data_IF_015464252471
#
_entry.id   IF_015464252471
#
_cell.length_a   1.000
_cell.length_b   1.000
_cell.length_c   1.000
_cell.angle_alpha   90.00
_cell.angle_beta   90.00
_cell.angle_gamma   90.00
#
_symmetry.space_group_name_H-M   'P 1'
#
loop_
_entity.id
_entity.type
_entity.pdbx_description
1 polymer ?
#
# COMPACT_ATOMS: atom_id res chain seq x y z
N UNK A 1 24.84 -26.53 -6.15
CA UNK A 1 25.15 -27.17 -7.51
C UNK A 1 24.84 -26.53 -8.47
N UNK A 2 25.74 -26.41 -9.41
CA UNK A 2 25.81 -25.51 -10.43
C UNK A 2 24.63 -26.11 -12.00
N UNK A 3 23.56 -25.46 -12.46
CA UNK A 3 22.58 -26.16 -13.10
C UNK A 3 23.23 -26.24 -14.70
N UNK A 4 23.08 -27.70 -15.19
CA UNK A 4 23.48 -28.10 -15.99
C UNK A 4 23.65 -26.92 -17.13
N UNK A 5 24.91 -27.03 -18.03
CA UNK A 5 24.49 -25.53 -19.12
C UNK A 5 23.25 -25.56 -19.90
N UNK A 6 22.59 -26.92 -20.47
CA UNK A 6 21.44 -26.57 -21.05
C UNK A 6 20.19 -26.23 -20.03
N UNK A 7 19.77 -26.55 -18.66
CA UNK A 7 19.32 -26.11 -18.08
C UNK A 7 19.51 -24.70 -17.51
N UNK A 8 20.82 -24.42 -17.91
CA UNK A 8 20.64 -23.26 -17.57
C UNK A 8 20.19 -22.17 -18.57
N UNK A 9 20.61 -22.35 -20.27
CA UNK A 9 20.34 -21.80 -21.30
C UNK A 9 18.78 -21.49 -21.38
N UNK A 10 18.22 -22.59 -20.97
CA UNK A 10 16.88 -22.62 -20.99
C UNK A 10 16.16 -21.45 -20.39
N UNK A 11 16.62 -21.63 -18.60
CA UNK A 11 15.98 -20.78 -18.20
C UNK A 11 16.50 -19.30 -18.68
N UNK A 12 17.29 -18.96 -18.40
CA UNK A 12 17.86 -17.89 -19.76
C UNK A 12 16.95 -17.38 -20.55
N UNK A 13 16.38 -18.48 -21.19
CA UNK A 13 15.64 -18.22 -22.63
C UNK A 13 14.31 -17.48 -22.06
N UNK A 14 13.57 -18.90 -21.41
CA UNK A 14 12.68 -18.41 -20.27
C UNK A 14 12.32 -16.76 -20.07
N UNK A 15 13.30 -16.32 -19.27
CA UNK A 15 13.37 -15.15 -18.45
C UNK A 15 13.29 -14.01 -19.34
N UNK A 16 14.21 -14.48 -20.37
CA UNK A 16 14.13 -13.44 -21.26
C UNK A 16 12.67 -13.01 -22.43
N UNK A 17 12.10 -14.57 -22.74
CA UNK A 17 10.94 -14.16 -23.03
C UNK A 17 9.88 -13.71 -22.31
N UNK A 18 9.81 -13.73 -20.80
CA UNK A 18 8.68 -13.37 -19.65
C UNK A 18 8.92 -11.62 -19.61
N UNK A 19 10.48 -11.36 -19.58
CA UNK A 19 11.08 -10.20 -19.72
C UNK A 19 11.05 -9.03 -21.04
N UNK A 20 10.55 -9.53 -22.20
CA UNK A 20 9.97 -9.01 -23.33
C UNK A 20 8.52 -9.20 -23.52
N UNK A 21 7.77 -10.13 -22.86
CA UNK A 21 6.29 -10.43 -22.51
C UNK A 21 5.16 -9.32 -21.78
N UNK A 22 6.50 -8.79 -20.74
CA UNK A 22 6.24 -7.48 -19.67
C UNK A 22 6.46 -6.44 -20.45
N UNK A 23 7.64 -6.46 -21.27
CA UNK A 23 8.59 -5.05 -21.16
C UNK A 23 8.02 -4.42 -22.38
N UNK A 24 7.60 -5.01 -23.43
CA UNK A 24 6.94 -4.33 -25.05
C UNK A 24 5.10 -4.18 -24.49
N UNK A 25 4.70 -4.47 -23.59
CA UNK A 25 3.51 -3.94 -23.15
C UNK A 25 3.42 -2.63 -22.24
N UNK A 26 4.44 -2.82 -21.04
CA UNK A 26 4.49 -1.91 -20.33
C UNK A 26 5.13 -0.60 -20.90
N UNK A 27 6.27 -0.93 -21.53
CA UNK A 27 7.04 0.63 -22.31
C UNK A 27 5.69 1.03 -23.19
N UNK A 28 5.20 0.44 -23.33
CA UNK A 28 3.55 0.91 -24.77
C UNK A 28 2.87 2.13 -23.67
N UNK A 29 2.39 1.22 -22.51
CA UNK A 29 1.55 1.58 -21.95
C UNK A 29 1.99 2.95 -21.42
N UNK A 30 3.35 3.13 -21.06
CA UNK A 30 4.17 4.46 -20.39
C UNK A 30 4.27 5.02 -21.25
N UNK A 31 4.85 5.48 -22.41
CA UNK A 31 5.30 5.95 -23.15
C UNK A 31 4.07 6.38 -24.26
N UNK A 32 2.88 5.60 -24.80
CA UNK A 32 1.92 5.88 -25.56
C UNK A 32 0.85 5.48 -25.39
N UNK A 33 0.47 5.89 -23.89
CA UNK A 33 -1.11 5.26 -22.81
C UNK A 33 -2.16 5.32 -23.51
N UNK A 34 -2.55 5.95 -24.11
CA UNK A 34 -3.80 6.32 -25.31
C UNK A 34 -3.62 5.16 -26.20
N UNK A 35 -2.29 5.06 -26.89
CA UNK A 35 -2.86 4.61 -28.23
C UNK A 35 -2.68 2.78 -27.21
N UNK A 36 -2.08 2.56 -26.45
CA UNK A 36 -1.98 1.29 -25.77
C UNK A 36 -3.42 0.50 -25.36
N UNK A 37 -4.26 1.88 -24.56
CA UNK A 37 -5.70 1.86 -24.25
C UNK A 37 -6.45 1.30 -25.47
N UNK A 38 -6.50 1.83 -26.40
CA UNK A 38 -7.38 1.87 -27.47
C UNK A 38 -6.89 0.63 -28.87
N UNK A 39 -5.60 0.28 -28.59
CA UNK A 39 -5.39 -0.82 -29.45
C UNK A 39 -4.44 -1.81 -29.39
N UNK A 40 -4.07 -1.76 -27.84
CA UNK A 40 -3.23 -3.11 -27.54
C UNK A 40 -4.56 -4.22 -27.35
N UNK A 41 -4.02 -5.50 -27.67
CA UNK A 41 -2.49 -5.95 -28.02
C UNK A 41 -2.44 -5.81 -30.01
N UNK A 42 -3.05 -5.63 -30.70
CA UNK A 42 -3.18 -5.11 -32.25
C UNK A 42 -3.82 -3.88 -32.67
N UNK A 43 -4.45 -3.03 -33.63
CA UNK A 43 -5.31 -2.13 -33.84
C UNK A 43 -6.59 -3.14 -34.25
N UNK A 44 -7.27 -2.25 -33.62
CA UNK A 44 -8.89 -3.18 -34.46
C UNK A 44 -9.31 -4.58 -33.05
N UNK A 45 -8.29 -4.52 -32.46
CA UNK A 45 -8.83 -5.67 -30.94
C UNK A 45 -7.87 -4.71 -29.70
N UNK A 46 -8.95 -4.14 -29.11
CA UNK A 46 -8.57 -2.87 -27.75
C UNK A 46 -8.84 -3.26 -26.68
N UNK A 47 -8.14 -4.92 -26.34
CA UNK A 47 -8.69 -5.70 -24.89
C UNK A 47 -8.33 -4.99 -23.99
N UNK A 48 -7.32 -3.52 -23.64
CA UNK A 48 -7.15 -3.06 -22.55
C UNK A 48 -8.62 -1.57 -22.49
N UNK A 49 -9.18 -1.44 -24.12
CA UNK A 49 -10.32 -0.77 -23.74
C UNK A 49 -11.94 -1.40 -23.07
N UNK A 50 -11.84 -2.33 -23.12
CA UNK A 50 -13.02 -3.58 -22.35
C UNK A 50 -13.50 -2.97 -21.03
N UNK A 51 -12.53 -2.43 -20.13
CA UNK A 51 -12.59 -2.12 -19.03
C UNK A 51 -12.60 -0.27 -18.85
N UNK A 52 -13.55 0.09 -19.76
CA UNK A 52 -13.89 1.74 -19.43
C UNK A 52 -13.64 1.67 -17.88
N UNK A 53 -13.53 3.34 -17.47
CA UNK A 53 -13.11 4.40 -18.27
C UNK A 53 -11.67 4.62 -18.56
N UNK A 54 -10.92 5.08 -19.50
CA UNK A 54 -9.45 5.23 -19.86
C UNK A 54 -9.08 6.52 -18.53
N UNK A 55 -7.76 6.43 -17.84
CA UNK A 55 -7.12 7.36 -17.01
C UNK A 55 -5.54 6.94 -17.53
N UNK A 56 -5.46 8.08 -17.85
CA UNK A 56 -4.01 8.53 -18.45
C UNK A 56 -2.85 8.42 -17.43
N UNK A 57 -2.93 8.53 -16.07
CA UNK A 57 -1.84 8.55 -15.16
C UNK A 57 -1.63 7.30 -14.81
N UNK A 58 -3.21 6.13 -14.58
CA UNK A 58 -3.30 4.81 -14.26
C UNK A 58 -2.52 4.16 -15.26
N UNK A 59 -2.63 4.14 -16.55
CA UNK A 59 -2.36 3.48 -17.54
C UNK A 59 -0.30 3.79 -17.30
N UNK A 60 0.21 4.96 -17.43
CA UNK A 60 1.23 5.00 -17.17
C UNK A 60 1.83 4.32 -15.51
N UNK A 61 0.91 4.51 -14.76
CA UNK A 61 2.03 3.87 -13.82
C UNK A 61 1.72 2.15 -13.76
N UNK A 62 1.12 2.15 -14.25
CA UNK A 62 1.01 0.55 -14.62
C UNK A 62 2.16 -0.28 -15.99
N UNK A 63 2.21 0.86 -16.81
CA UNK A 63 3.39 0.85 -17.85
C UNK A 63 4.47 0.70 -16.95
N UNK A 64 5.02 1.58 -16.14
CA UNK A 64 6.25 2.01 -15.06
C UNK A 64 6.14 0.36 -14.12
N UNK A 65 5.26 0.33 -13.60
CA UNK A 65 5.41 -1.05 -13.22
C UNK A 65 5.62 -2.33 -13.55
N UNK A 66 5.09 -2.31 -14.69
CA UNK A 66 5.09 -3.70 -15.57
C UNK A 66 6.53 -3.80 -16.33
N UNK A 67 7.63 -2.39 -16.29
CA UNK A 67 8.70 -2.16 -17.03
C UNK A 67 9.60 -2.46 -16.32
N UNK A 68 9.54 -2.20 -14.87
CA UNK A 68 10.03 -2.61 -13.67
C UNK A 68 10.61 -3.79 -13.90
N UNK A 69 9.27 -4.28 -13.51
CA UNK A 69 9.17 -6.23 -12.90
C UNK A 69 10.11 -6.48 -14.31
N UNK A 70 10.03 -6.40 -15.75
CA UNK A 70 10.68 -6.38 -16.54
C UNK A 70 12.13 -6.23 -16.88
N UNK A 71 12.26 -5.29 -15.88
CA UNK A 71 14.21 -4.91 -15.99
C UNK A 71 14.25 -5.95 -14.67
N UNK A 72 13.86 -6.36 -13.90
CA UNK A 72 14.31 -7.43 -12.85
C UNK A 72 14.23 -9.18 -13.55
N UNK A 73 13.43 -9.28 -14.34
CA UNK A 73 13.30 -10.47 -15.30
C UNK A 73 14.61 -10.47 -16.18
N UNK A 74 14.66 -9.47 -16.44
CA UNK A 74 15.72 -9.32 -17.68
C UNK A 74 17.01 -9.34 -17.00
N UNK A 75 17.40 -8.82 -15.71
CA UNK A 75 18.82 -9.11 -14.89
C UNK A 75 18.63 -10.41 -14.61
N UNK A 76 17.82 -10.62 -14.30
CA UNK A 76 17.82 -12.44 -14.05
C UNK A 76 18.21 -13.58 -15.10
N UNK A 77 17.73 -12.78 -16.63
CA UNK A 77 18.37 -13.67 -17.38
C UNK A 77 19.76 -13.59 -17.65
N UNK A 78 20.36 -12.64 -17.27
CA UNK A 78 21.89 -12.52 -17.44
C UNK A 78 22.30 -12.75 -16.77
N UNK A 79 21.73 -12.60 -14.85
CA UNK A 79 22.36 -12.94 -13.60
C UNK A 79 21.52 -14.11 -12.94
N UNK A 80 22.08 -15.39 -13.31
CA UNK A 80 20.96 -16.75 -13.12
C UNK A 80 20.95 -17.38 -11.56
N UNK A 81 21.40 -16.04 -10.53
CA UNK A 81 22.07 -16.26 -9.20
C UNK A 81 20.04 -17.46 -8.72
N UNK A 82 20.08 -18.33 -8.26
CA UNK A 82 18.68 -18.70 -7.55
C UNK A 82 18.00 -17.83 -6.50
N UNK A 83 18.35 -16.97 -5.95
CA UNK A 83 17.60 -16.69 -4.49
C UNK A 83 17.07 -15.22 -5.97
N UNK A 84 18.18 -14.59 -6.87
CA UNK A 84 17.44 -13.43 -7.86
C UNK A 84 16.28 -13.61 -8.56
N UNK A 85 16.61 -15.04 -9.24
CA UNK A 85 15.84 -15.64 -10.39
C UNK A 85 14.22 -16.02 -9.64
N UNK A 86 14.08 -16.61 -8.28
CA UNK A 86 13.13 -17.27 -7.43
C UNK A 86 12.26 -15.56 -7.41
N UNK A 87 13.50 -14.49 -6.87
CA UNK A 87 12.21 -13.12 -6.12
C UNK A 87 11.95 -12.91 -7.52
N UNK A 88 12.58 -12.47 -8.85
CA UNK A 88 11.84 -12.18 -10.06
C UNK A 88 10.55 -12.81 -10.81
N UNK A 89 10.61 -14.21 -10.46
CA UNK A 89 9.36 -14.92 -10.67
C UNK A 89 8.56 -15.13 -10.07
N UNK A 90 8.25 -14.88 -8.95
CA UNK A 90 7.66 -14.64 -7.50
C UNK A 90 6.96 -13.38 -7.61
N UNK A 91 7.89 -12.73 -8.14
CA UNK A 91 6.95 -11.00 -8.28
C UNK A 91 6.35 -11.08 -9.53
N UNK A 92 6.71 -11.71 -10.25
CA UNK A 92 5.54 -11.70 -11.59
C UNK A 92 4.85 -12.58 -11.21
N UNK A 93 4.74 -13.35 -10.36
CA UNK A 93 3.32 -14.87 -10.21
C UNK A 93 2.36 -13.62 -9.64
N UNK A 94 2.93 -12.85 -8.43
CA UNK A 94 1.98 -11.80 -7.53
C UNK A 94 1.32 -10.75 -8.22
N UNK A 95 1.38 -10.68 -9.81
CA UNK A 95 1.01 -9.86 -11.00
C UNK A 95 0.56 -11.06 -11.66
N UNK A 96 0.81 -11.47 -12.09
CA UNK A 96 0.09 -12.55 -13.84
C UNK A 96 -0.92 -13.17 -12.56
N UNK A 97 -0.92 -14.08 -11.59
CA UNK A 97 -2.32 -14.78 -10.98
C UNK A 97 -3.27 -13.88 -10.97
N UNK A 98 -3.16 -12.89 -10.19
CA UNK A 98 -4.19 -11.78 -9.74
C UNK A 98 -4.95 -11.40 -11.27
N UNK A 99 -4.45 -11.11 -12.15
CA UNK A 99 -4.40 -11.02 -13.33
C UNK A 99 -4.96 -11.58 -14.23
N UNK A 100 -4.64 -12.85 -14.28
CA UNK A 100 -5.43 -14.08 -14.68
C UNK A 100 -6.77 -14.17 -14.26
N UNK A 101 -6.92 -14.43 -12.64
CA UNK A 101 -8.05 -14.79 -12.19
C UNK A 101 -9.34 -13.34 -12.74
N UNK A 102 -9.18 -12.21 -12.44
CA UNK A 102 -10.04 -11.29 -12.70
C UNK A 102 -10.12 -11.35 -14.69
N UNK A 103 -9.44 -11.43 -15.29
CA UNK A 103 -9.59 -11.89 -16.75
C UNK A 103 -10.77 -12.89 -17.17
N UNK A 104 -10.40 -13.98 -15.93
CA UNK A 104 -11.17 -15.36 -16.10
C UNK A 104 -12.83 -15.05 -15.61
N UNK A 105 -12.69 -13.89 -15.07
CA UNK A 105 -14.28 -13.71 -14.46
C UNK A 105 -14.99 -12.68 -15.50
N UNK A 106 -14.18 -12.15 -16.61
CA UNK A 106 -14.61 -11.04 -17.48
C UNK A 106 -14.55 -11.74 -18.73
N UNK A 107 -14.27 -12.78 -18.81
CA UNK A 107 -14.53 -12.86 -20.51
C UNK A 107 -15.69 -12.75 -21.15
N UNK A 108 -16.49 -12.40 -20.42
CA UNK A 108 -17.62 -12.14 -21.18
C UNK A 108 -18.23 -10.57 -21.92
N UNK A 109 -17.04 -9.86 -21.96
CA UNK A 109 -17.24 -8.82 -22.26
C UNK A 109 -16.24 -8.61 -23.37
N UNK A 110 -15.61 -9.60 -23.74
CA UNK A 110 -14.77 -10.29 -24.52
C UNK A 110 -15.28 -10.44 -25.79
N UNK A 111 -14.71 -10.85 -27.07
CA UNK A 111 -15.50 -11.38 -28.36
C UNK A 111 -15.08 -12.62 -28.44
N UNK A 112 -15.90 -13.81 -28.36
CA UNK A 112 -15.69 -15.11 -28.64
C UNK A 112 -14.16 -15.62 -29.59
N UNK A 113 -14.08 -14.91 -30.44
CA UNK A 113 -12.84 -15.20 -31.20
C UNK A 113 -11.63 -15.12 -30.63
N UNK A 114 -11.54 -13.74 -29.55
CA UNK A 114 -10.39 -13.61 -29.00
C UNK A 114 -9.79 -13.92 -27.12
N UNK A 115 -10.89 -14.56 -26.64
CA UNK A 115 -10.98 -15.31 -25.59
C UNK A 115 -9.71 -16.00 -25.68
N UNK A 116 -9.21 -16.97 -26.50
CA UNK A 116 -8.43 -17.91 -26.76
C UNK A 116 -6.78 -17.03 -26.80
N UNK A 117 -6.98 -16.23 -27.55
CA UNK A 117 -5.53 -15.35 -27.57
C UNK A 117 -5.28 -14.76 -26.26
N UNK A 118 -6.25 -14.12 -25.37
CA UNK A 118 -6.33 -13.72 -24.44
C UNK A 118 -5.53 -14.47 -23.18
N UNK A 119 -6.54 -15.98 -23.31
CA UNK A 119 -6.13 -16.91 -22.12
C UNK A 119 -4.80 -17.58 -22.23
N UNK A 120 -3.88 -17.42 -23.55
CA UNK A 120 -2.82 -17.82 -23.39
C UNK A 120 -1.83 -16.84 -23.26
N UNK A 121 -2.10 -15.29 -23.59
CA UNK A 121 -1.51 -14.35 -23.12
C UNK A 121 -1.32 -14.30 -21.77
N UNK A 122 -2.33 -14.93 -21.10
CA UNK A 122 -2.37 -14.71 -19.51
C UNK A 122 -2.16 -15.91 -19.14
N UNK A 123 -2.37 -17.23 -19.26
CA UNK A 123 -1.47 -18.21 -18.98
C UNK A 123 -0.39 -18.80 -19.45
N UNK A 124 0.29 -18.30 -19.81
CA UNK A 124 1.84 -18.70 -20.36
C UNK A 124 3.25 -17.97 -19.37
N UNK A 125 2.70 -16.66 -19.30
CA UNK A 125 3.94 -16.16 -18.30
C UNK A 125 3.79 -16.96 -17.08
N UNK A 126 2.82 -17.63 -16.80
CA UNK A 126 2.44 -18.48 -14.75
C UNK A 126 3.27 -19.48 -15.84
N UNK A 127 3.00 -20.33 -16.94
CA UNK A 127 3.80 -22.13 -16.95
C UNK A 127 5.22 -21.53 -17.21
N UNK A 128 5.23 -20.67 -17.41
CA UNK A 128 6.84 -20.54 -17.92
C UNK A 128 7.88 -20.22 -16.53
N UNK A 129 6.94 -19.32 -16.04
CA UNK A 129 7.49 -19.12 -14.50
C UNK A 129 7.61 -20.18 -13.40
N UNK A 130 6.63 -21.01 -13.57
CA UNK A 130 6.43 -22.26 -12.71
C UNK A 130 7.40 -22.99 -13.30
N UNK A 131 7.68 -23.51 -14.59
CA UNK A 131 8.69 -24.26 -14.82
C UNK A 131 10.00 -23.69 -14.42
N UNK A 132 10.55 -22.20 -14.63
CA UNK A 132 11.63 -21.73 -13.77
C UNK A 132 11.85 -22.17 -12.79
N UNK A 133 10.50 -22.08 -11.77
CA UNK A 133 11.05 -22.26 -10.62
C UNK A 133 11.58 -23.69 -10.25
N UNK A 134 10.57 -24.96 -10.92
CA UNK A 134 11.01 -26.62 -10.52
C UNK A 134 12.30 -26.27 -11.62
N UNK A 135 12.76 -25.58 -12.58
CA UNK A 135 14.37 -26.32 -12.71
C UNK A 135 15.63 -25.21 -11.67
N UNK A 136 15.08 -24.71 -10.66
CA UNK A 136 15.42 -23.75 -9.79
C UNK A 136 15.77 -24.79 -8.52
N UNK A 137 14.20 -25.72 -7.86
CA UNK A 137 14.00 -25.77 -7.12
C UNK A 137 15.20 -27.40 -6.22
N UNK A 138 15.91 -28.09 -7.15
CA UNK A 138 16.76 -29.25 -7.20
C UNK A 138 18.32 -28.47 -6.62
N UNK A 139 17.97 -27.47 -6.14
CA UNK A 139 19.58 -26.57 -5.94
C UNK A 139 19.48 -26.09 -3.82
N UNK A 140 18.84 -27.01 -3.21
CA UNK A 140 19.18 -27.37 -1.67
C UNK A 140 20.01 -28.35 -1.96
N UNK A 141 20.95 -27.89 -2.09
CA UNK A 141 22.55 -28.53 -1.07
C UNK A 141 21.87 -28.95 0.37
N UNK A 142 22.03 -29.51 0.60
CA UNK A 142 21.87 -29.97 1.91
C UNK A 142 23.46 -29.55 2.61
N UNK A 143 23.02 -28.49 3.13
CA UNK A 143 24.55 -27.53 3.70
C UNK A 143 24.33 -28.84 5.04
N UNK A 144 24.73 -29.62 5.23
CA UNK A 144 25.28 -30.83 6.28
C UNK A 144 26.41 -30.02 7.43
N UNK A 145 25.42 -29.21 8.53
CA UNK A 145 26.78 -28.29 9.28
C UNK A 145 27.61 -29.20 9.73
N UNK A 146 29.10 -28.71 9.75
CA UNK A 146 30.29 -29.44 10.09
C UNK A 146 30.00 -30.08 11.92
N UNK A 147 30.29 -30.96 11.82
CA UNK A 147 30.44 -31.55 13.90
C UNK A 147 31.06 -30.20 14.53
N UNK A 148 29.97 -29.33 15.09
CA UNK A 148 30.65 -28.77 15.77
C UNK A 148 31.43 -28.99 16.77
N UNK A 149 32.61 -29.10 17.58
CA UNK A 149 33.57 -29.16 18.58
C UNK A 149 32.70 -28.03 19.44
N UNK A 150 32.27 -28.41 21.08
CA UNK A 150 31.99 -27.49 21.77
C UNK A 150 32.97 -26.62 22.23
N UNK A 151 32.71 -25.16 22.02
CA UNK A 151 33.63 -24.15 22.70
C UNK A 151 32.38 -23.38 23.97
N UNK A 152 32.51 -23.47 24.63
CA UNK A 152 31.85 -22.87 25.72
C UNK A 152 32.23 -21.43 26.12
N UNK A 153 31.23 -20.66 25.58
CA UNK A 153 31.13 -18.81 25.54
C UNK A 153 29.91 -18.99 25.95
N UNK A 154 29.41 -18.49 27.04
CA UNK A 154 28.59 -18.00 26.95
C UNK A 154 28.66 -16.01 26.80
N UNK A 155 27.75 -15.99 25.40
CA UNK A 155 27.26 -14.67 24.68
C UNK A 155 25.95 -14.88 24.64
N UNK A 156 25.06 -13.62 25.36
CA UNK A 156 23.65 -13.71 24.93
C UNK A 156 23.63 -13.65 23.26
N UNK A 157 22.47 -14.24 22.89
CA UNK A 157 21.98 -13.99 21.52
C UNK A 157 20.99 -12.49 21.54
N UNK A 158 22.04 -11.58 20.54
CA UNK A 158 21.27 -10.64 20.09
C UNK A 158 20.83 -11.15 19.18
N UNK A 159 20.09 -11.66 18.48
CA UNK A 159 19.02 -11.94 17.33
C UNK A 159 19.27 -10.88 15.98
N UNK A 160 19.40 -11.35 14.67
CA UNK A 160 19.38 -10.30 13.47
C UNK A 160 18.03 -9.64 13.70
N UNK A 161 17.93 -8.37 13.73
CA UNK A 161 16.53 -7.61 13.37
C UNK A 161 16.07 -7.54 11.96
N UNK A 162 14.39 -8.04 11.88
CA UNK A 162 14.06 -8.26 11.24
C UNK A 162 13.77 -7.09 10.37
N UNK A 163 13.81 -6.49 8.98
CA UNK A 163 13.30 -5.50 8.00
C UNK A 163 11.86 -5.50 8.24
N UNK A 164 10.87 -4.47 9.10
CA UNK A 164 9.79 -4.40 8.68
C UNK A 164 8.71 -3.82 7.71
N UNK A 165 7.86 -4.92 7.71
CA UNK A 165 7.26 -3.90 6.51
C UNK A 165 7.17 -2.45 5.97
N UNK A 166 6.83 -2.03 4.64
CA UNK A 166 6.27 -0.20 5.05
C UNK A 166 5.44 -0.33 5.66
N UNK A 167 4.58 -1.37 5.70
CA UNK A 167 2.98 -1.28 6.33
C UNK A 167 3.24 -1.12 8.23
N UNK A 168 4.15 -1.70 8.70
CA UNK A 168 4.71 -2.49 9.64
C UNK A 168 5.77 -0.91 10.22
N UNK A 169 6.33 -0.26 8.85
CA UNK A 169 6.84 0.70 9.52
C UNK A 169 5.60 2.20 9.51
N UNK A 170 5.10 2.64 9.06
CA UNK A 170 3.97 3.09 8.83
C UNK A 170 2.74 3.31 10.06
N UNK A 171 2.42 1.93 10.40
CA UNK A 171 1.89 1.44 11.68
C UNK A 171 2.82 1.85 13.06
N UNK A 172 4.39 1.44 12.87
CA UNK A 172 5.23 1.68 13.94
C UNK A 172 5.12 3.01 14.41
N UNK A 173 5.20 4.04 12.96
CA UNK A 173 5.23 5.64 13.19
C UNK A 173 4.02 6.20 13.38
N UNK A 174 2.92 5.65 13.32
CA UNK A 174 1.30 5.78 14.00
C UNK A 174 1.86 5.23 15.70
N UNK A 175 2.06 4.58 15.95
CA UNK A 175 2.42 3.95 17.37
C UNK A 175 2.67 5.00 18.50
N UNK A 176 4.22 5.60 17.54
CA UNK A 176 4.71 6.65 18.19
C UNK A 176 4.10 8.05 17.99
N UNK A 177 3.32 7.89 17.69
CA UNK A 177 2.70 9.64 17.61
C UNK A 177 1.74 9.30 18.49
N UNK A 178 0.87 8.13 18.94
CA UNK A 178 -0.22 8.41 19.70
C UNK A 178 0.11 7.50 21.13
N UNK A 179 1.53 7.33 21.56
CA UNK A 179 2.43 6.93 22.68
C UNK A 179 3.11 8.33 22.77
N UNK A 180 2.35 9.39 23.50
CA UNK A 180 2.69 10.39 24.04
C UNK A 180 3.88 10.97 24.81
N UNK A 181 3.73 10.05 25.83
CA UNK A 181 4.53 9.88 27.10
C UNK A 181 5.71 9.00 26.93
N UNK A 182 5.80 8.07 25.97
CA UNK A 182 6.66 7.41 25.51
C UNK A 182 6.41 6.49 26.34
N UNK A 183 5.97 5.78 27.41
CA UNK A 183 5.79 4.79 28.32
C UNK A 183 5.74 3.18 27.35
N UNK A 184 5.54 3.65 26.17
CA UNK A 184 5.49 2.05 25.17
C UNK A 184 4.09 1.07 25.27
N UNK A 185 3.25 1.81 25.90
CA UNK A 185 1.54 1.72 25.69
C UNK A 185 1.07 2.92 25.22
N UNK A 186 -0.07 2.47 24.73
CA UNK A 186 -1.31 3.73 24.13
C UNK A 186 -2.43 3.57 25.28
N UNK A 187 -2.58 4.62 25.87
CA UNK A 187 -4.23 4.53 27.23
C UNK A 187 -5.03 5.47 26.59
N UNK A 188 -6.09 5.90 27.22
CA UNK A 188 -6.85 7.01 27.07
C UNK A 188 -6.64 8.02 27.60
N UNK A 189 -5.21 8.45 28.24
CA UNK A 189 -4.96 9.72 28.54
C UNK A 189 -4.12 10.16 27.24
N UNK A 190 -3.54 9.39 26.32
CA UNK A 190 -2.93 9.74 25.13
C UNK A 190 -3.86 10.44 23.86
N UNK A 191 -4.68 9.57 24.02
CA UNK A 191 -5.98 10.14 23.16
C UNK A 191 -6.39 11.31 23.65
N UNK A 192 -6.40 11.60 24.97
CA UNK A 192 -7.02 12.95 25.73
C UNK A 192 -6.35 14.15 25.12
N UNK A 193 -5.40 14.48 25.76
CA UNK A 193 -3.97 14.77 25.31
C UNK A 193 -3.39 15.49 23.57
N UNK A 194 -4.20 14.18 22.95
CA UNK A 194 -3.84 14.62 21.14
C UNK A 194 -5.20 15.99 21.54
N UNK A 195 -6.15 15.14 21.71
CA UNK A 195 -7.13 15.77 21.38
C UNK A 195 -7.41 17.45 21.53
N UNK A 196 -7.10 17.47 22.90
CA UNK A 196 -6.45 18.93 23.68
C UNK A 196 -5.62 19.72 22.54
N UNK A 197 -4.69 18.73 22.25
CA UNK A 197 -3.42 19.61 21.52
C UNK A 197 -3.89 20.23 20.36
N UNK A 198 -4.99 19.63 19.92
CA UNK A 198 -5.60 19.65 18.49
C UNK A 198 -6.70 21.10 18.89
N UNK A 199 -7.35 21.00 19.51
CA UNK A 199 -8.53 21.86 19.78
C UNK A 199 -7.45 23.38 20.27
N UNK A 200 -6.17 23.17 20.70
CA UNK A 200 -5.17 24.42 21.46
C UNK A 200 -5.25 24.99 19.70
N UNK A 201 -4.41 23.80 18.95
CA UNK A 201 -4.16 24.32 17.84
C UNK A 201 -4.76 25.72 16.91
N UNK A 202 -6.14 25.06 16.54
CA UNK A 202 -7.29 26.13 16.81
C UNK A 202 -8.09 27.10 17.63
N UNK A 203 -7.41 27.10 18.76
CA UNK A 203 -8.06 28.19 19.90
C UNK A 203 -9.49 28.11 20.10
N UNK A 204 -9.82 26.56 20.02
CA UNK A 204 -11.27 26.08 20.81
C UNK A 204 -10.88 25.38 22.02
N UNK A 205 -11.71 25.65 23.19
CA UNK A 205 -12.24 24.70 24.18
C UNK A 205 -13.38 23.88 23.90
N UNK A 206 -12.07 23.07 24.85
CA UNK A 206 -13.40 21.59 25.53
C UNK A 206 -14.77 21.51 25.22
N UNK A 207 -15.42 22.79 26.05
CA UNK A 207 -16.78 23.05 26.38
C UNK A 207 -17.31 24.23 25.15
N UNK A 208 -16.90 24.03 24.01
CA UNK A 208 -17.18 24.16 22.89
C UNK A 208 -18.04 23.43 21.76
N UNK A 209 -18.99 23.09 21.24
CA UNK A 209 -19.77 22.21 20.55
C UNK A 209 -18.83 21.41 19.41
N UNK A 210 -17.72 22.42 18.55
CA UNK A 210 -16.43 21.44 17.93
C UNK A 210 -15.88 20.79 19.01
N UNK A 211 -15.54 21.18 20.24
CA UNK A 211 -14.63 20.70 21.28
C UNK A 211 -14.70 19.45 21.62
N UNK A 212 -16.43 19.64 21.83
CA UNK A 212 -16.99 18.44 22.87
C UNK A 212 -17.06 17.04 21.19
N UNK A 213 -17.32 17.94 20.27
CA UNK A 213 -17.25 16.46 19.48
C UNK A 213 -15.95 16.12 18.73
N UNK A 214 -14.99 16.65 18.80
CA UNK A 214 -13.71 16.04 19.10
C UNK A 214 -13.00 15.41 19.78
N UNK A 215 -13.85 15.51 21.29
CA UNK A 215 -13.02 15.07 22.41
C UNK A 215 -14.44 13.82 22.24
N UNK A 216 -15.24 13.48 22.11
CA UNK A 216 -16.24 12.14 21.66
C UNK A 216 -15.86 11.45 20.87
N UNK A 217 -15.01 12.18 19.30
CA UNK A 217 -14.76 10.74 18.44
C UNK A 217 -13.61 10.74 18.59
N UNK A 218 -12.41 11.13 19.77
CA UNK A 218 -11.24 10.61 19.54
C UNK A 218 -11.40 9.47 21.02
N UNK A 219 -12.23 9.68 21.68
CA UNK A 219 -12.33 8.90 22.78
C UNK A 219 -13.25 8.34 22.43
N UNK A 220 -13.99 8.19 21.29
CA UNK A 220 -15.25 6.99 21.09
C UNK A 220 -14.17 5.63 20.35
N UNK A 221 -13.31 6.32 19.36
CA UNK A 221 -11.96 5.21 19.03
C UNK A 221 -11.59 4.63 19.46
N UNK A 222 -10.74 5.27 20.90
CA UNK A 222 -10.63 4.63 22.14
C UNK A 222 -10.86 3.64 22.45
N UNK A 223 -12.82 4.02 22.84
CA UNK A 223 -13.62 2.63 23.38
C UNK A 223 -13.47 1.61 22.76
N UNK A 224 -13.82 2.10 21.65
CA UNK A 224 -13.88 1.02 20.53
C UNK A 224 -12.16 0.07 20.34
N UNK A 225 -11.09 0.84 20.36
CA UNK A 225 -10.25 -0.28 20.55
C UNK A 225 -9.97 -0.89 21.85
N UNK A 226 -10.46 -0.61 22.66
CA UNK A 226 -10.18 -1.08 24.36
C UNK A 226 -11.46 -2.07 24.30
N UNK A 227 -12.45 -1.82 23.82
CA UNK A 227 -13.24 -3.18 23.88
C UNK A 227 -13.11 -4.14 22.98
N UNK A 228 -12.77 -4.09 21.81
CA UNK A 228 -12.62 -5.16 20.53
C UNK A 228 -10.46 -5.80 21.28
N UNK A 229 -9.83 -5.36 22.43
CA UNK A 229 -8.54 -5.56 22.86
C UNK A 229 -8.99 -6.13 23.82
N UNK A 230 -10.67 -5.91 24.66
CA UNK A 230 -10.39 -6.69 25.77
C UNK A 230 -10.10 -6.17 26.95
N UNK A 231 -9.35 -4.98 27.40
CA UNK A 231 -8.77 -3.77 27.98
C UNK A 231 -10.08 -2.78 28.17
N UNK A 232 -10.03 -3.09 29.91
CA UNK A 232 -11.12 -2.16 30.24
C UNK A 232 -10.62 -0.62 29.55
N UNK A 233 -11.59 0.49 30.17
CA UNK A 233 -11.78 2.02 29.81
C UNK A 233 -10.28 2.57 30.43
N UNK A 234 -10.37 2.36 30.93
CA UNK A 234 -8.79 2.50 31.79
C UNK A 234 -7.62 1.85 31.97
N UNK A 235 -7.78 0.79 30.40
CA UNK A 235 -6.46 -0.09 30.06
C UNK A 235 -5.46 0.19 29.33
N UNK A 236 -4.92 -0.08 28.81
CA UNK A 236 -3.67 0.03 27.66
C UNK A 236 -3.22 -0.74 26.40
N UNK A 237 -2.83 -0.34 25.08
CA UNK A 237 -2.55 -1.30 24.73
C UNK A 237 -1.07 -0.93 24.16
N UNK A 238 -0.51 -2.41 24.12
CA UNK A 238 1.07 -2.32 23.51
C UNK A 238 1.17 -2.19 22.01
N UNK A 239 2.10 -1.59 21.84
CA UNK A 239 2.56 -1.61 20.30
C UNK A 239 2.06 -2.68 19.63
N UNK A 240 2.42 -4.28 19.75
CA UNK A 240 1.77 -5.22 19.14
C UNK A 240 0.38 -5.28 19.02
N UNK A 241 -0.24 -5.11 20.36
CA UNK A 241 -1.90 -5.31 20.21
C UNK A 241 -2.49 -4.05 19.56
N UNK A 242 -1.67 -2.89 18.98
CA UNK A 242 -2.28 -1.48 18.64
C UNK A 242 -2.38 -1.88 16.97
N UNK A 243 -0.88 -2.61 16.95
CA UNK A 243 -0.75 -3.04 15.30
C UNK A 243 -1.72 -3.78 14.81
N UNK A 244 -2.16 -5.24 16.08
CA UNK A 244 -3.07 -6.42 16.02
C UNK A 244 -4.59 -5.55 15.38
N UNK A 245 -4.96 -4.89 15.93
CA UNK A 245 -6.03 -4.05 16.15
C UNK A 245 -6.29 -3.26 14.97
N UNK A 246 -5.25 -2.62 14.78
CA UNK A 246 -5.58 -1.56 13.31
C UNK A 246 -5.20 -2.51 11.99
N UNK A 247 -4.71 -3.52 11.97
CA UNK A 247 -4.50 -4.23 11.24
C UNK A 247 -6.07 -5.01 11.17
N UNK A 248 -6.72 -5.55 12.06
CA UNK A 248 -7.74 -6.31 11.72
C UNK A 248 -9.22 -5.65 11.67
N UNK A 249 -9.29 -4.05 12.53
CA UNK A 249 -10.84 -3.50 12.44
C UNK A 249 -10.28 -2.22 11.65
N UNK A 250 -9.50 -1.86 11.12
CA UNK A 250 -9.51 -0.67 10.13
C UNK A 250 -8.73 -1.43 8.99
N UNK A 251 -7.75 -2.26 8.64
CA UNK A 251 -7.47 -2.39 7.35
C UNK A 251 -7.56 -3.55 6.64
N UNK A 252 -7.87 -4.85 7.37
CA UNK A 252 -8.98 -5.63 7.16
C UNK A 252 -10.17 -5.55 6.37
N UNK A 253 -10.71 -5.11 7.21
CA UNK A 253 -12.54 -4.50 6.70
C UNK A 253 -12.38 -3.63 5.85
N UNK A 254 -11.60 -3.15 5.19
CA UNK A 254 -11.61 -1.83 4.47
C UNK A 254 -12.34 -0.74 4.54
N UNK A 255 -13.32 -0.23 3.98
CA UNK A 255 -13.91 0.98 3.92
C UNK A 255 -14.93 0.97 5.06
N UNK A 256 -15.32 0.02 5.04
CA UNK A 256 -16.35 -0.25 6.40
C UNK A 256 -15.48 0.05 7.67
N UNK A 257 -14.67 -0.73 7.93
CA UNK A 257 -13.40 -0.64 9.13
C UNK A 257 -12.94 1.27 9.52
N UNK A 258 -12.78 1.84 7.98
CA UNK A 258 -12.20 2.83 8.32
C UNK A 258 -13.11 4.13 8.86
N UNK A 259 -14.40 3.63 7.69
CA UNK A 259 -15.60 4.50 8.19
C UNK A 259 -16.16 4.61 9.85
N UNK A 260 -16.26 3.51 9.85
CA UNK A 260 -16.04 3.05 11.60
C UNK A 260 -15.30 3.57 12.79
N UNK A 261 -14.23 3.32 12.19
CA UNK A 261 -13.29 3.45 13.28
C UNK A 261 -12.41 5.16 13.30
N UNK A 262 -12.01 5.27 11.99
CA UNK A 262 -11.12 6.64 11.55
C UNK A 262 -12.07 7.70 11.18
N UNK A 263 -12.96 7.78 10.60
CA UNK A 263 -13.79 8.36 10.04
C UNK A 263 -14.37 10.06 10.49
N UNK A 264 -14.73 9.43 11.86
CA UNK A 264 -14.91 10.15 12.99
C UNK A 264 -14.50 11.40 13.07
N UNK A 265 -13.56 10.90 13.69
CA UNK A 265 -11.50 11.76 14.23
C UNK A 265 -11.83 12.86 12.98
N UNK A 266 -11.66 12.42 11.57
CA UNK A 266 -11.01 12.95 10.68
C UNK A 266 -12.34 14.03 10.60
N UNK A 267 -13.65 13.90 10.37
CA UNK A 267 -14.99 14.69 10.23
C UNK A 267 -14.78 15.90 11.59
N UNK A 268 -14.38 15.63 12.48
CA UNK A 268 -14.01 15.93 13.75
C UNK A 268 -12.86 17.12 13.58
N UNK A 269 -12.12 16.73 13.12
CA UNK A 269 -11.05 18.05 12.79
C UNK A 269 -11.36 18.68 11.46
N UNK A 270 -11.66 18.41 10.31
CA UNK A 270 -12.28 19.50 9.38
C UNK A 270 -13.68 19.98 9.89
N UNK A 271 -14.33 19.75 10.92
CA UNK A 271 -15.29 20.65 11.42
C UNK A 271 -14.71 21.46 12.50
N UNK A 272 -13.13 21.62 12.68
CA UNK A 272 -12.48 22.37 13.32
C UNK A 272 -11.85 23.38 12.39
N UNK A 273 -11.38 23.16 11.10
CA UNK A 273 -11.24 23.47 10.17
C UNK A 273 -11.95 24.46 9.40
N UNK A 274 -13.47 23.53 9.51
CA UNK A 274 -14.35 24.96 8.55
C UNK A 274 -14.59 26.13 9.55
N UNK A 275 -14.20 26.79 8.95
CA UNK A 275 -14.34 28.07 10.07
C UNK A 275 -15.53 28.89 9.04
N UNK A 276 -16.05 28.95 8.33
CA UNK A 276 -17.30 29.43 7.25
C UNK A 276 -18.42 28.79 7.73
N UNK A 277 -18.71 27.08 8.01
CA UNK A 277 -19.26 26.06 8.16
C UNK A 277 -20.24 25.55 6.95
N UNK A 278 -19.21 26.22 5.73
CA UNK A 278 -20.13 25.31 4.53
C UNK A 278 -20.02 23.83 4.41
N UNK A 279 -18.88 23.29 5.51
CA UNK A 279 -19.15 21.53 5.51
C UNK A 279 -17.84 21.01 4.48
N UNK A 280 -16.77 22.10 4.15
CA UNK A 280 -15.86 22.08 3.03
C UNK A 280 -14.87 22.59 3.95
N UNK A 281 -13.36 22.00 3.41
CA UNK A 281 -12.19 22.87 3.35
C UNK A 281 -11.71 23.72 2.28
N UNK A 282 -11.45 24.83 2.11
CA UNK A 282 -11.24 25.53 1.12
C UNK A 282 -9.76 25.39 1.35
N UNK A 283 -8.99 25.78 0.55
CA UNK A 283 -6.72 26.32 0.12
C UNK A 283 -7.03 27.05 1.57
N UNK A 284 -7.55 28.34 1.78
CA UNK A 284 -7.21 29.07 2.84
C UNK A 284 -7.18 28.44 4.39
N UNK A 285 -8.56 27.99 4.75
CA UNK A 285 -8.51 26.83 5.56
C UNK A 285 -7.60 25.94 5.94
N UNK A 286 -7.44 24.84 5.27
CA UNK A 286 -6.26 24.21 4.89
C UNK A 286 -4.67 24.49 5.27
N UNK A 287 -4.66 25.63 4.74
CA UNK A 287 -2.83 26.48 5.08
C UNK A 287 -3.06 27.04 6.75
N UNK A 288 -4.38 27.43 7.20
CA UNK A 288 -3.89 27.52 8.14
C UNK A 288 -4.25 26.50 9.00
N UNK A 289 -4.52 25.56 8.64
CA UNK A 289 -4.77 24.14 9.77
C UNK A 289 -2.87 23.10 9.70
N UNK A 290 -2.49 23.28 8.57
CA UNK A 290 -1.16 23.26 8.42
C UNK A 290 0.01 23.90 9.37
N UNK A 291 -0.86 25.30 8.91
CA UNK A 291 0.28 26.04 9.72
C UNK A 291 0.23 25.44 11.27
N UNK A 292 -1.05 25.47 11.66
CA UNK A 292 -1.64 25.47 13.61
C UNK A 292 -1.32 23.76 13.60
N UNK A 293 -0.97 23.39 13.21
CA UNK A 293 -0.34 21.75 13.74
C UNK A 293 1.19 21.97 13.66
N UNK A 294 1.70 22.74 13.14
CA UNK A 294 3.17 23.10 12.67
C UNK A 294 4.07 22.13 11.91
N UNK A 295 3.03 21.72 10.92
CA UNK A 295 3.88 21.58 9.27
C UNK A 295 4.16 22.62 8.49
N UNK A 296 5.30 22.27 7.46
CA UNK A 296 6.02 23.20 6.81
C UNK A 296 4.86 23.68 5.77
N UNK A 297 4.37 25.14 6.08
CA UNK A 297 3.48 25.96 4.97
C UNK A 297 4.16 25.75 3.63
N UNK A 298 5.12 25.70 3.41
CA UNK A 298 5.70 25.67 2.02
C UNK A 298 4.86 24.24 1.12
N UNK A 299 4.17 22.93 2.14
CA UNK A 299 3.79 21.62 1.63
C UNK A 299 2.36 21.85 1.54
N UNK A 300 2.08 22.72 1.99
CA UNK A 300 0.23 22.83 1.87
C UNK A 300 -0.73 23.18 0.87
N UNK A 301 0.24 23.96 -0.24
CA UNK A 301 -0.43 23.37 -1.23
C UNK A 301 -0.45 22.69 -2.13
N UNK A 302 0.64 22.09 -2.19
CA UNK A 302 1.06 20.38 -2.98
C UNK A 302 -0.27 19.75 -2.58
N UNK A 303 -0.23 19.94 -0.98
CA UNK A 303 -1.07 18.52 -0.19
C UNK A 303 -2.81 18.50 -0.60
N UNK A 304 -2.90 19.72 -0.87
CA UNK A 304 -4.41 20.55 -1.30
C UNK A 304 -4.49 19.74 -2.08
N UNK A 305 -3.56 20.10 -3.39
CA UNK A 305 -3.65 19.10 -4.48
C UNK A 305 -3.63 17.70 -4.76
N UNK A 306 -2.55 17.40 -4.27
CA UNK A 306 -3.00 15.83 -4.15
C UNK A 306 -4.38 15.06 -3.69
N UNK A 307 -4.99 15.99 -2.89
CA UNK A 307 -6.35 15.81 -1.92
C UNK A 307 -7.71 15.94 -2.90
N UNK A 308 -7.55 17.05 -3.53
CA UNK A 308 -8.57 17.73 -4.28
C UNK A 308 -8.58 16.82 -5.47
N UNK A 309 -9.46 15.39 -5.25
CA UNK A 309 -9.28 14.90 -6.81
C UNK A 309 -10.20 15.22 -7.34
N UNK A 310 -11.16 16.53 -7.35
CA UNK A 310 -12.15 16.88 -8.26
C UNK A 310 -12.27 18.33 -8.97
N UNK A 311 -11.37 18.82 -8.48
CA UNK A 311 -10.22 19.89 -8.85
C UNK A 311 -11.82 21.31 -8.83
N UNK A 312 -12.33 20.92 -7.42
CA UNK A 312 -13.52 21.86 -7.11
C UNK A 312 -13.28 23.15 -6.08
N UNK A 313 -11.97 23.06 -5.61
CA UNK A 313 -10.74 23.69 -5.03
C UNK A 313 -11.37 24.05 -3.88
N UNK A 314 -12.37 23.02 -3.33
CA UNK A 314 -12.52 22.62 -1.82
C UNK A 314 -12.32 21.27 -1.46
N UNK A 315 -11.97 20.76 0.19
CA UNK A 315 -11.98 19.40 0.57
C UNK A 315 -13.28 18.85 0.94
N UNK A 316 -13.71 18.10 0.29
CA UNK A 316 -14.71 17.13 0.89
C UNK A 316 -14.34 16.42 1.92
N UNK A 317 -15.63 16.00 3.26
CA UNK A 317 -15.10 14.86 4.21
C UNK A 317 -14.35 13.74 3.10
N UNK A 318 -15.11 13.15 2.16
CA UNK A 318 -14.51 12.19 1.04
C UNK A 318 -13.67 12.04 0.77
N UNK A 319 -12.78 13.26 0.14
CA UNK A 319 -11.63 13.44 -0.05
C UNK A 319 -10.62 12.95 0.68
N UNK A 320 -10.67 13.52 1.61
CA UNK A 320 -9.59 13.71 2.86
C UNK A 320 -9.63 12.31 3.52
N UNK A 321 -10.67 11.47 3.73
CA UNK A 321 -10.88 9.88 4.20
C UNK A 321 -10.40 9.18 3.23
N UNK A 322 -10.21 9.34 1.86
CA UNK A 322 -9.79 8.74 0.93
C UNK A 322 -8.38 8.91 0.84
N UNK A 323 -7.96 10.16 1.33
CA UNK A 323 -6.38 10.92 1.32
C UNK A 323 -5.85 10.14 2.67
N UNK A 324 -6.45 9.86 3.59
CA UNK A 324 -5.87 9.35 4.83
C UNK A 324 -5.71 7.57 4.39
N UNK A 325 -6.73 7.20 3.32
CA UNK A 325 -6.90 5.66 3.11
C UNK A 325 -5.62 5.21 2.16
N UNK A 326 -4.95 6.24 1.13
CA UNK A 326 -4.15 6.02 0.26
C UNK A 326 -3.14 6.02 1.08
N UNK A 327 -3.04 7.39 2.04
CA UNK A 327 -1.85 7.58 2.99
C UNK A 327 -1.20 6.01 3.33
N UNK A 328 -2.15 5.31 4.19
CA UNK A 328 -2.43 4.19 5.23
C UNK A 328 -2.17 2.94 4.43
N UNK A 329 -2.51 2.73 2.91
CA UNK A 329 -1.91 1.70 1.97
C UNK A 329 -0.57 1.95 1.30
N UNK A 330 -0.09 3.04 1.50
CA UNK A 330 1.12 3.64 0.81
C UNK A 330 1.43 3.86 -0.40
N UNK A 331 0.22 4.45 -0.84
CA UNK A 331 -0.15 5.24 -1.97
C UNK A 331 -0.27 6.90 -2.18
N UNK A 332 -0.08 7.14 -1.11
CA UNK A 332 0.12 8.70 -0.54
C UNK A 332 1.27 8.73 0.19
N UNK A 333 2.23 9.94 0.22
CA UNK A 333 3.37 10.36 0.52
C UNK A 333 3.26 11.72 1.98
N UNK A 334 2.21 11.87 2.00
CA UNK A 334 1.27 13.27 2.40
C UNK A 334 0.34 12.57 3.96
N UNK A 335 1.53 12.56 5.04
CA UNK A 335 1.29 12.59 6.45
C UNK A 335 -0.17 13.89 6.99
N UNK A 336 -1.14 13.31 6.72
CA UNK A 336 -2.38 14.54 7.21
C UNK A 336 -2.87 14.65 8.90
N UNK A 337 -2.04 13.29 9.40
CA UNK A 337 -2.45 13.16 10.79
C UNK A 337 -1.35 12.88 11.20
#
# INVERSE_FOLDING_TARGET
MRLSGARLLWARGCLAVLALGEGLPGAWALFLPRRFYGSFPLPGHPWAALFPPYNEHLMRDFGAAVLALAAVLAWAACDTRPRLVRAAVVGLLVFSVPHLVFHSAHFDVSADGEVPAQVLSLALPIVLALAVLATTAGATGTDRPAPLTPRTTTREERGPKMTSSVQEQRLQRRFELWDRDGNGQIDRGDWEKEAYRILASFDVTPAEPKGEALLDAYLGMWDFLAEQAKVGTDGSLTEEQFKELALNQVLARGRAGFDEVVEPTIRSILNLCDTDGNGQVSRTEFRSWINAVGADPSTADAAFDAIDANGDQQLSVDELVQAVHKYHAGELDVALL
#
